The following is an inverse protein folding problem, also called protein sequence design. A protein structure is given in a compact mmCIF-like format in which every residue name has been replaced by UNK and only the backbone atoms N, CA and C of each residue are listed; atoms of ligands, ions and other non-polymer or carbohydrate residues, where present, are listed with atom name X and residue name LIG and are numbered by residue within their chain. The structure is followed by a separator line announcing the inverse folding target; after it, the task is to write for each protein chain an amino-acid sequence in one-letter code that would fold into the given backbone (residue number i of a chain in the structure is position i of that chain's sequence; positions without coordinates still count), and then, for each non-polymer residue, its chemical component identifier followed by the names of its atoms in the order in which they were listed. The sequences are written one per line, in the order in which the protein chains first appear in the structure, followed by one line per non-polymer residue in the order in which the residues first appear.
data_IF_209737983388
#
_entry.id   IF_209737983388
#
_cell.length_a   1.000
_cell.length_b   1.000
_cell.length_c   1.000
_cell.angle_alpha   90.00
_cell.angle_beta   90.00
_cell.angle_gamma   90.00
#
_symmetry.space_group_name_H-M   'P 1'
#
loop_
_entity.id
_entity.type
_entity.pdbx_description
1 polymer ?
#
# COMPACT_ATOMS: atom_id res chain seq x y z
N UNK A 1 8.74 11.93 4.71
CA UNK A 1 7.50 11.55 3.54
C UNK A 1 8.08 11.49 2.68
N UNK A 2 7.68 10.23 1.88
CA UNK A 2 8.04 9.58 0.26
C UNK A 2 7.24 9.24 -0.73
N UNK A 3 7.32 10.11 -2.03
CA UNK A 3 6.86 10.43 -2.79
C UNK A 3 6.95 8.90 -4.34
N UNK A 4 6.30 8.63 -4.91
CA UNK A 4 6.91 7.82 -5.58
C UNK A 4 5.90 7.92 -6.92
N UNK A 5 6.45 7.99 -8.04
CA UNK A 5 5.93 7.86 -9.52
C UNK A 5 6.13 6.59 -9.90
N UNK A 6 4.61 6.07 -10.43
CA UNK A 6 4.73 4.50 -10.14
C UNK A 6 4.82 4.22 -12.42
N UNK A 7 4.72 3.26 -12.93
CA UNK A 7 4.64 2.57 -14.29
C UNK A 7 2.82 2.64 -14.57
N UNK A 8 2.55 3.58 -15.07
CA UNK A 8 1.34 3.95 -15.95
C UNK A 8 0.80 5.24 -15.06
N UNK A 9 1.62 5.84 -14.80
CA UNK A 9 1.54 7.24 -13.92
C UNK A 9 0.88 7.38 -12.73
N UNK A 10 0.52 6.37 -11.84
CA UNK A 10 0.32 6.54 -10.59
C UNK A 10 1.15 7.25 -9.66
N UNK A 11 0.67 7.95 -8.66
CA UNK A 11 1.21 8.27 -7.75
C UNK A 11 1.34 7.83 -6.38
N UNK A 12 1.75 7.09 -5.84
CA UNK A 12 2.08 6.93 -4.37
C UNK A 12 2.48 7.70 -3.01
N UNK A 13 2.53 7.86 -1.84
CA UNK A 13 2.98 8.69 -1.07
C UNK A 13 2.45 7.51 -0.08
N UNK A 14 3.97 7.94 0.95
CA UNK A 14 4.02 6.99 2.35
C UNK A 14 4.49 7.93 3.59
N UNK A 15 4.02 7.34 4.36
CA UNK A 15 4.78 8.52 5.64
C UNK A 15 4.14 6.65 6.54
N UNK A 16 6.16 7.12 6.70
CA UNK A 16 6.30 6.07 8.27
C UNK A 16 7.18 7.21 9.05
N UNK A 17 6.56 6.96 10.28
CA UNK A 17 7.22 7.39 11.48
C UNK A 17 7.23 6.57 12.74
N UNK A 18 8.07 6.40 13.50
CA UNK A 18 7.65 5.67 14.52
C UNK A 18 7.73 6.75 15.97
N UNK A 19 7.60 8.03 15.28
CA UNK A 19 6.92 9.11 16.73
C UNK A 19 5.73 9.77 16.48
N UNK A 20 4.59 8.61 15.82
CA UNK A 20 3.49 9.34 15.65
C UNK A 20 2.58 8.66 16.63
N UNK A 21 1.61 9.21 16.51
CA UNK A 21 0.47 8.77 17.22
C UNK A 21 -0.91 8.28 16.54
N UNK A 22 -1.05 6.99 16.52
CA UNK A 22 -2.25 6.14 16.08
C UNK A 22 -3.57 6.70 15.92
N UNK A 23 -3.96 7.21 14.96
CA UNK A 23 -5.09 8.07 14.78
C UNK A 23 -5.71 7.56 13.42
N UNK A 24 -6.31 6.24 12.99
CA UNK A 24 -6.58 5.02 11.86
C UNK A 24 -6.66 3.78 12.27
N UNK A 25 -6.79 3.17 11.33
CA UNK A 25 -7.43 1.56 11.49
C UNK A 25 -6.93 0.86 11.78
N UNK A 26 -5.14 0.72 11.51
CA UNK A 26 -4.52 0.03 12.18
C UNK A 26 -2.98 1.21 11.85
N UNK A 27 -1.95 -0.29 12.34
CA UNK A 27 -1.05 0.49 12.45
C UNK A 27 -0.08 0.90 11.30
N UNK A 28 -0.51 0.18 10.17
CA UNK A 28 -0.35 0.50 8.46
C UNK A 28 -1.29 0.37 7.70
N UNK A 29 -1.41 1.27 7.19
CA UNK A 29 -2.74 1.53 6.33
C UNK A 29 -2.50 2.08 4.87
N UNK A 30 -3.04 1.68 3.98
CA UNK A 30 -2.80 1.97 2.83
C UNK A 30 -4.52 2.14 2.21
N UNK A 31 -4.48 3.51 1.40
CA UNK A 31 -5.53 3.65 0.77
C UNK A 31 -5.25 3.79 -1.00
N UNK A 32 -6.23 3.36 -1.88
CA UNK A 32 -5.76 3.00 -3.17
C UNK A 32 -7.22 3.51 -3.54
N UNK A 33 -7.08 4.96 -4.55
CA UNK A 33 -7.96 5.31 -5.23
C UNK A 33 -8.09 5.36 -6.61
N UNK A 34 -9.52 4.37 -7.46
CA UNK A 34 -9.60 4.23 -8.32
C UNK A 34 -10.67 5.05 -8.86
N UNK A 35 -10.87 4.70 -10.72
CA UNK A 35 -11.92 5.88 -10.99
C UNK A 35 -13.14 5.01 -11.00
N UNK A 36 -13.44 3.64 -10.17
CA UNK A 36 -14.68 3.02 -9.87
C UNK A 36 -14.86 2.75 -8.29
N UNK A 37 -13.88 3.53 -7.18
CA UNK A 37 -14.31 3.67 -5.80
C UNK A 37 -12.53 3.36 -5.48
N UNK A 38 -12.79 3.40 -4.08
CA UNK A 38 -11.29 3.25 -3.12
C UNK A 38 -11.52 2.14 -2.14
N UNK A 39 -10.09 1.38 -1.73
CA UNK A 39 -9.95 0.83 -0.39
C UNK A 39 -9.17 1.31 0.19
N UNK A 40 -9.30 0.95 1.60
CA UNK A 40 -8.80 1.63 2.93
C UNK A 40 -8.54 -0.02 3.56
N UNK A 41 -6.92 -0.40 2.96
CA UNK A 41 -6.77 -1.84 3.91
C UNK A 41 -5.51 -1.15 5.04
N UNK A 42 -5.78 -2.37 6.07
CA UNK A 42 -4.62 -2.51 7.04
C UNK A 42 -4.27 -3.47 7.18
N UNK A 43 -3.43 -4.49 7.86
CA UNK A 43 -2.78 -5.54 8.16
C UNK A 43 -4.10 -6.87 7.75
N UNK A 44 -4.89 -6.50 8.23
CA UNK A 44 -6.01 -7.80 8.45
C UNK A 44 -7.07 -7.11 7.76
N UNK A 45 -8.05 -6.40 8.00
CA UNK A 45 -9.25 -5.58 7.46
C UNK A 45 -8.76 -4.94 6.25
N UNK A 46 -9.94 -4.81 5.40
CA UNK A 46 -10.26 -3.79 4.16
C UNK A 46 -11.38 -3.67 3.93
N UNK A 47 -11.66 -2.10 3.64
CA UNK A 47 -12.88 -1.57 3.89
C UNK A 47 -12.56 -0.98 2.38
N UNK A 48 -13.56 -0.98 1.38
CA UNK A 48 -14.26 -0.48 0.17
C UNK A 48 -15.59 0.80 0.39
N UNK A 49 -15.19 1.30 -0.46
CA UNK A 49 -16.33 2.65 -0.84
C UNK A 49 -16.23 2.39 -2.61
N UNK A 50 -17.37 1.72 -3.19
CA UNK A 50 -17.62 2.02 -5.00
C UNK A 50 -17.91 3.47 -5.27
N UNK A 51 -17.89 3.76 -6.38
CA UNK A 51 -18.63 4.92 -7.11
C UNK A 51 -20.14 5.73 -6.73
N UNK A 52 -20.67 4.50 -7.18
CA UNK A 52 -21.92 4.59 -6.65
C UNK A 52 -22.35 4.72 -5.51
N UNK A 53 -21.66 4.80 -4.17
CA UNK A 53 -21.84 4.63 -2.53
C UNK A 53 -21.25 5.99 -2.21
N UNK A 54 -20.63 6.50 -2.97
CA UNK A 54 -19.65 7.76 -2.43
C UNK A 54 -20.86 8.90 -2.16
N UNK A 55 -20.59 9.59 -1.35
CA UNK A 55 -21.39 10.86 -0.60
C UNK A 55 -21.05 12.09 -1.50
N UNK A 56 -22.09 13.12 -1.35
CA UNK A 56 -21.90 14.31 -1.86
C UNK A 56 -21.50 15.51 -0.85
N UNK A 57 -20.81 15.36 -0.11
CA UNK A 57 -20.64 16.53 1.42
C UNK A 57 -20.60 17.95 0.56
N UNK A 58 -21.16 18.46 0.86
CA UNK A 58 -20.86 20.38 0.52
C UNK A 58 -19.99 20.79 2.12
N UNK A 59 -18.79 21.70 1.36
CA UNK A 59 -18.03 21.98 2.63
C UNK A 59 -18.64 23.76 3.27
N UNK A 60 -18.97 23.35 4.33
CA UNK A 60 -19.84 24.19 5.17
C UNK A 60 -18.64 24.41 6.71
N UNK A 61 -17.65 25.59 7.09
CA UNK A 61 -17.54 25.97 8.19
C UNK A 61 -18.01 26.71 9.08
N UNK A 62 -18.72 27.01 8.66
CA UNK A 62 -19.81 27.54 9.59
C UNK A 62 -20.99 26.61 10.75
N UNK A 63 -20.97 25.55 10.18
CA UNK A 63 -22.05 24.05 10.87
C UNK A 63 -21.44 23.27 11.24
N UNK A 64 -21.27 22.47 12.03
CA UNK A 64 -21.24 21.29 12.32
C UNK A 64 -21.21 20.18 11.44
N UNK A 65 -19.89 19.39 10.79
CA UNK A 65 -20.62 18.13 10.03
C UNK A 65 -21.74 17.05 10.47
N UNK A 66 -22.89 16.61 10.23
CA UNK A 66 -23.80 15.90 10.96
C UNK A 66 -22.91 14.29 10.78
N UNK A 67 -22.54 14.30 9.21
CA UNK A 67 -22.14 13.05 8.73
C UNK A 67 -21.05 12.17 9.73
N UNK A 68 -20.83 10.35 9.50
CA UNK A 68 -19.78 9.87 9.77
C UNK A 68 -19.30 9.29 8.57
N UNK A 69 -18.29 9.78 7.69
CA UNK A 69 -17.57 9.05 6.43
C UNK A 69 -17.12 7.90 6.80
N UNK A 70 -16.88 7.23 7.93
CA UNK A 70 -16.19 5.55 7.91
C UNK A 70 -17.52 5.02 7.71
N UNK A 71 -18.78 5.40 8.29
CA UNK A 71 -19.84 4.24 8.22
C UNK A 71 -20.51 4.33 6.69
N UNK A 72 -20.10 5.10 5.72
CA UNK A 72 -20.24 4.73 4.16
C UNK A 72 -19.12 3.76 3.27
N UNK A 73 -18.73 3.13 4.67
CA UNK A 73 -17.31 1.81 3.81
C UNK A 73 -18.10 0.48 4.00
N UNK A 74 -17.99 0.13 3.07
CA UNK A 74 -18.33 -1.60 3.35
C UNK A 74 -17.06 -2.75 3.74
N UNK A 75 -17.06 -3.16 5.24
CA UNK A 75 -15.49 -4.11 5.67
C UNK A 75 -15.82 -5.54 4.34
N UNK A 76 -14.46 -5.11 3.47
CA UNK A 76 -14.45 -6.77 2.74
C UNK A 76 -14.63 -8.36 3.52
N UNK A 77 -15.46 -9.10 3.15
CA UNK A 77 -15.64 -10.37 3.60
C UNK A 77 -14.34 -11.15 3.78
N UNK A 78 -14.12 -11.85 4.89
CA UNK A 78 -12.75 -12.76 4.82
C UNK A 78 -13.38 -14.04 3.81
N UNK A 79 -12.81 -14.14 2.77
CA UNK A 79 -13.23 -15.30 1.42
C UNK A 79 -12.42 -16.50 1.89
N UNK A 80 -11.12 -16.72 2.94
CA UNK A 80 -10.54 -17.85 3.26
C UNK A 80 -10.02 -17.89 4.24
N UNK A 81 -9.25 -18.52 4.95
CA UNK A 81 -8.60 -18.47 5.64
C UNK A 81 -6.91 -17.93 5.35
N UNK A 82 -6.73 -17.14 6.27
CA UNK A 82 -4.81 -16.51 5.59
C UNK A 82 -4.34 -16.85 6.83
N UNK A 83 -3.24 -18.32 6.41
CA UNK A 83 -2.24 -18.95 7.33
C UNK A 83 -1.03 -17.44 7.60
N UNK A 84 0.10 -18.07 8.34
CA UNK A 84 1.28 -17.22 8.35
C UNK A 84 1.81 -16.98 7.04
N UNK A 85 2.17 -15.39 6.56
CA UNK A 85 2.85 -15.50 5.60
C UNK A 85 4.13 -15.87 5.16
N UNK A 86 4.74 -16.07 6.55
CA UNK A 86 6.18 -16.30 6.60
C UNK A 86 6.34 -17.94 6.15
N UNK A 87 5.08 -18.37 6.84
CA UNK A 87 5.07 -20.30 6.38
C UNK A 87 4.78 -20.76 5.14
N UNK A 88 3.84 -19.45 4.42
CA UNK A 88 3.38 -19.80 3.39
C UNK A 88 4.45 -19.16 2.18
N UNK A 89 4.92 -18.26 2.32
CA UNK A 89 6.54 -18.14 1.45
C UNK A 89 7.11 -19.30 1.17
N UNK A 90 7.73 -20.02 3.04
CA UNK A 90 8.54 -20.77 2.43
C UNK A 90 8.26 -22.40 2.13
N UNK A 91 6.73 -22.41 2.10
CA UNK A 91 6.16 -23.39 1.23
C UNK A 91 6.22 -23.15 -0.11
N UNK A 92 6.28 -22.12 -0.68
CA UNK A 92 6.76 -21.53 -1.98
C UNK A 92 7.96 -21.98 -2.49
N UNK A 93 9.23 -21.36 -1.44
CA UNK A 93 10.20 -21.10 -1.99
C UNK A 93 10.72 -23.04 -1.97
N UNK A 94 10.20 -23.77 -1.23
CA UNK A 94 10.34 -25.16 -1.17
C UNK A 94 10.53 -25.87 -2.44
N UNK A 95 9.40 -25.97 -2.79
CA UNK A 95 8.34 -25.95 -4.02
C UNK A 95 9.49 -25.62 -4.79
N UNK A 96 9.44 -24.31 -5.26
CA UNK A 96 10.82 -24.21 -6.32
C UNK A 96 11.67 -24.55 -6.52
N UNK A 97 12.11 -24.72 -5.26
CA UNK A 97 13.58 -25.80 -5.03
C UNK A 97 13.42 -27.43 -5.71
N UNK A 98 12.39 -27.93 -4.99
CA UNK A 98 12.14 -29.10 -5.31
C UNK A 98 11.41 -29.86 -6.47
N UNK A 99 10.56 -28.54 -7.26
CA UNK A 99 9.95 -28.93 -8.06
C UNK A 99 9.58 -28.43 -9.15
N UNK A 100 11.13 -27.15 -9.04
CA UNK A 100 11.26 -26.01 -9.93
C UNK A 100 9.74 -25.54 -10.54
N UNK A 101 8.80 -25.17 -9.61
CA UNK A 101 8.04 -24.17 -9.73
C UNK A 101 8.01 -22.68 -9.57
N UNK A 102 7.43 -21.96 -10.14
CA UNK A 102 7.55 -20.05 -10.47
C UNK A 102 7.82 -20.11 -9.22
N UNK A 103 8.64 -19.05 -9.14
CA UNK A 103 9.27 -18.39 -7.78
C UNK A 103 9.67 -16.43 -7.80
N UNK A 104 8.57 -15.91 -7.72
CA UNK A 104 9.10 -14.51 -8.38
C UNK A 104 9.90 -13.54 -7.09
N UNK A 105 10.26 -14.31 -5.99
CA UNK A 105 10.72 -13.76 -4.40
C UNK A 105 12.33 -13.84 -4.44
N UNK A 106 13.27 -13.67 -5.44
CA UNK A 106 14.48 -13.94 -6.29
C UNK A 106 15.09 -12.85 -4.82
N UNK A 107 16.46 -13.10 -5.16
CA UNK A 107 17.39 -12.16 -4.23
C UNK A 107 17.38 -11.00 -5.39
N UNK A 108 17.16 -11.07 -6.60
CA UNK A 108 17.12 -9.84 -7.57
C UNK A 108 15.75 -8.63 -7.07
N UNK A 109 14.84 -9.22 -6.45
CA UNK A 109 13.68 -8.65 -5.60
C UNK A 109 14.38 -7.78 -4.25
N UNK A 110 15.43 -8.49 -3.27
CA UNK A 110 15.97 -7.90 -2.32
C UNK A 110 16.81 -7.11 -3.03
N UNK A 111 17.62 -6.95 -4.00
CA UNK A 111 18.57 -6.10 -4.61
C UNK A 111 17.75 -5.01 -5.10
N UNK A 112 16.39 -4.92 -5.52
CA UNK A 112 15.35 -3.47 -5.90
C UNK A 112 15.33 -2.90 -4.85
N UNK A 113 15.42 -3.61 -3.67
CA UNK A 113 14.66 -2.82 -2.21
C UNK A 113 15.58 -2.36 -1.98
N UNK A 114 16.85 -2.87 -1.87
CA UNK A 114 18.10 -1.91 -1.20
C UNK A 114 18.30 -0.50 -2.20
N UNK A 115 18.13 -0.80 -3.64
CA UNK A 115 18.30 0.43 -4.59
C UNK A 115 17.37 1.48 -4.41
N UNK A 116 16.05 1.38 -4.17
CA UNK A 116 14.91 1.83 -3.68
C UNK A 116 15.66 2.88 -2.56
N UNK A 117 15.87 2.16 -1.31
CA UNK A 117 16.36 2.92 -0.26
C UNK A 117 17.30 3.84 -0.63
N UNK A 118 18.18 3.32 -1.56
CA UNK A 118 19.75 4.34 -1.63
C UNK A 118 19.24 5.70 -2.71
N UNK A 119 18.26 5.33 -3.48
CA UNK A 119 17.97 6.24 -4.27
C UNK A 119 16.54 7.00 -3.14
N UNK A 120 15.97 7.07 -2.55
CA UNK A 120 15.44 7.82 -1.39
C UNK A 120 16.49 9.00 -0.49
N UNK A 121 17.37 8.35 -0.47
CA UNK A 121 18.72 8.99 0.20
C UNK A 121 19.48 9.58 -0.39
N UNK A 122 19.73 9.40 -1.86
CA UNK A 122 20.04 10.27 -2.84
C UNK A 122 18.77 11.65 -3.00
N UNK A 123 17.89 11.17 -2.80
CA UNK A 123 16.65 12.36 -3.14
C UNK A 123 16.85 13.03 -2.23
N UNK A 124 16.71 12.69 -0.99
CA UNK A 124 16.77 13.41 0.01
C UNK A 124 18.09 14.57 0.58
N UNK A 125 19.42 14.29 -0.19
CA UNK A 125 20.58 14.80 0.13
C UNK A 125 20.05 15.50 -1.26
N UNK A 126 19.84 15.36 -2.37
CA UNK A 126 19.74 16.49 -3.93
C UNK A 126 18.49 17.27 -3.64
N UNK A 127 17.78 17.10 -2.71
CA UNK A 127 16.22 17.74 -2.68
C UNK A 127 15.88 17.93 -3.73
N UNK A 128 15.83 16.86 -4.79
CA UNK A 128 14.85 16.76 -5.78
C UNK A 128 14.45 15.35 -6.49
N UNK A 129 13.37 15.26 -7.28
CA UNK A 129 13.07 13.62 -7.65
C UNK A 129 14.34 13.04 -8.40
N UNK A 130 14.56 11.57 -8.41
CA UNK A 130 15.32 10.92 -8.47
C UNK A 130 14.81 9.68 -9.77
N UNK A 131 15.11 9.30 -10.69
CA UNK A 131 14.71 8.17 -11.26
C UNK A 131 15.61 6.95 -10.48
N UNK A 132 14.86 5.84 -10.60
CA UNK A 132 15.02 4.27 -10.25
C UNK A 132 15.21 3.67 -11.57
N UNK A 133 16.98 3.25 -11.82
CA UNK A 133 17.29 2.60 -12.99
C UNK A 133 16.60 0.92 -13.08
N UNK A 134 16.91 0.63 -14.36
CA UNK A 134 16.44 -1.11 -13.99
C UNK A 134 17.99 -1.62 -13.58
N UNK A 135 17.57 -2.43 -12.83
CA UNK A 135 18.59 -3.58 -12.50
C UNK A 135 19.41 -4.34 -13.33
N UNK A 136 18.43 -4.52 -14.42
CA UNK A 136 18.45 -5.60 -15.24
C UNK A 136 17.97 -7.16 -15.12
N UNK A 137 18.18 -7.89 -16.39
CA UNK A 137 18.09 -9.09 -15.78
C UNK A 137 19.10 -10.34 -16.19
#
# INVERSE_FOLDING_TARGET
YSTFRLQGGVVAQINASWCVRVRRDDLLTFQVDGTKGTAVAGLRDCWVQPYGATPRPVWNPDASEPADYRADWHRVPDQQPYDNAFKAQWELFLRHVAADEPFAWTLLEGAKGVQLAEKALESWEKRQWVDVPDLGK
#
